data_IF_193939278255
#
_entry.id   IF_193939278255
#
_cell.length_a   1.000
_cell.length_b   1.000
_cell.length_c   1.000
_cell.angle_alpha   90.00
_cell.angle_beta   90.00
_cell.angle_gamma   90.00
#
_symmetry.space_group_name_H-M   'P 1'
#
loop_
_entity.id
_entity.type
_entity.pdbx_description
1 polymer ?
#
# COMPACT_ATOMS: atom_id res chain seq x y z
N UNK A 1 -17.65 -31.80 -14.85
CA UNK A 1 -16.16 -32.34 -14.44
C UNK A 1 -16.30 -32.16 -13.44
N UNK A 2 -15.57 -33.25 -12.69
CA UNK A 2 -15.33 -33.29 -11.58
C UNK A 2 -14.05 -32.65 -10.74
N UNK A 3 -14.00 -31.70 -9.84
CA UNK A 3 -12.96 -31.46 -9.37
C UNK A 3 -11.71 -32.72 -9.30
N UNK A 4 -10.24 -32.36 -9.20
CA UNK A 4 -9.63 -33.07 -8.77
C UNK A 4 -9.49 -33.16 -7.24
N UNK A 5 -8.87 -34.36 -6.55
CA UNK A 5 -8.26 -34.06 -5.15
C UNK A 5 -7.73 -33.13 -4.57
N UNK A 6 -6.38 -32.85 -6.11
CA UNK A 6 -5.53 -31.84 -5.66
C UNK A 6 -6.43 -30.42 -5.37
N UNK A 7 -6.83 -29.83 -6.77
CA UNK A 7 -7.65 -28.46 -6.55
C UNK A 7 -8.38 -28.40 -5.36
N UNK A 8 -9.33 -29.44 -4.77
CA UNK A 8 -10.27 -29.29 -3.12
C UNK A 8 -8.97 -29.33 -2.26
N UNK A 9 -8.02 -30.25 -2.48
CA UNK A 9 -6.89 -29.87 -0.90
C UNK A 9 -6.16 -28.17 -1.33
N UNK A 10 -5.96 -27.86 -2.44
CA UNK A 10 -5.49 -26.64 -2.69
C UNK A 10 -6.53 -25.40 -1.97
N UNK A 11 -7.86 -25.39 -2.42
CA UNK A 11 -8.89 -24.68 -1.75
C UNK A 11 -9.00 -24.75 -0.24
N UNK A 12 -8.83 -25.94 0.07
CA UNK A 12 -8.91 -25.97 1.86
C UNK A 12 -7.69 -25.65 2.30
N UNK A 13 -6.49 -25.71 2.04
CA UNK A 13 -5.02 -25.21 2.28
C UNK A 13 -5.48 -23.84 1.94
N UNK A 14 -5.68 -23.20 1.29
CA UNK A 14 -5.46 -21.54 1.41
C UNK A 14 -6.76 -21.38 2.12
N UNK A 15 -7.86 -21.72 2.06
CA UNK A 15 -9.03 -21.55 3.34
C UNK A 15 -8.26 -21.38 4.55
N UNK A 16 -7.51 -22.28 5.16
CA UNK A 16 -7.12 -22.69 6.24
C UNK A 16 -5.55 -21.79 6.73
N UNK A 17 -5.38 -21.56 5.76
CA UNK A 17 -4.03 -20.20 5.74
C UNK A 17 -5.02 -19.25 6.35
N UNK A 18 -5.80 -18.34 5.59
CA UNK A 18 -6.56 -17.51 5.80
C UNK A 18 -7.28 -17.14 7.19
N UNK A 19 -7.69 -18.36 7.36
CA UNK A 19 -8.14 -18.93 8.14
C UNK A 19 -7.29 -18.45 9.88
N UNK A 20 -6.05 -19.04 10.03
CA UNK A 20 -5.44 -19.26 10.70
C UNK A 20 -4.49 -18.27 10.79
N UNK A 21 -3.95 -17.44 10.04
CA UNK A 21 -2.75 -16.95 9.60
C UNK A 21 -3.08 -15.51 9.26
N UNK A 22 -4.36 -15.34 8.74
CA UNK A 22 -4.86 -14.05 8.20
C UNK A 22 -4.99 -12.70 9.45
N UNK A 23 -5.49 -12.91 10.74
CA UNK A 23 -5.26 -11.97 11.57
C UNK A 23 -3.97 -11.31 12.22
N UNK A 24 -2.55 -11.99 11.95
CA UNK A 24 -1.46 -12.33 12.14
C UNK A 24 -0.65 -11.24 11.10
N UNK A 25 -0.53 -12.08 9.87
CA UNK A 25 0.15 -11.51 8.76
C UNK A 25 -0.75 -10.89 7.44
N UNK A 26 -2.11 -10.89 7.85
CA UNK A 26 -2.39 -9.63 6.54
C UNK A 26 -3.60 -8.72 7.61
N UNK A 27 -3.09 -7.71 8.52
CA UNK A 27 -3.30 -6.86 9.12
C UNK A 27 -2.78 -5.98 9.04
N UNK A 28 -3.43 -4.74 10.10
CA UNK A 28 -3.05 -3.09 10.31
C UNK A 28 -1.83 -3.30 10.76
N UNK A 29 -1.20 -2.50 10.62
CA UNK A 29 0.23 -2.63 11.49
C UNK A 29 0.20 -1.86 12.42
N UNK A 30 0.65 -2.84 13.99
CA UNK A 30 0.38 -2.34 15.45
C UNK A 30 1.14 -0.58 15.56
N UNK A 31 1.52 -0.74 16.71
CA UNK A 31 2.40 0.37 17.39
C UNK A 31 3.29 0.42 16.79
N UNK A 32 4.15 -1.13 17.19
CA UNK A 32 5.80 -1.36 16.93
C UNK A 32 5.86 -1.16 15.85
N UNK A 33 4.89 -1.82 14.62
CA UNK A 33 5.00 -1.48 13.44
C UNK A 33 5.31 -0.29 12.84
N UNK A 34 4.42 0.45 13.10
CA UNK A 34 4.27 1.93 12.92
C UNK A 34 5.22 2.80 13.11
N UNK A 35 5.90 2.32 14.26
CA UNK A 35 7.03 3.34 14.79
C UNK A 35 8.02 2.87 14.10
N UNK A 36 8.23 1.84 13.77
CA UNK A 36 8.96 1.04 12.37
C UNK A 36 9.55 2.02 10.80
N UNK A 37 7.95 1.96 10.73
CA UNK A 37 7.26 2.57 9.38
C UNK A 37 7.64 3.86 9.11
N UNK A 38 7.30 4.65 10.00
CA UNK A 38 7.39 5.68 10.19
C UNK A 38 8.85 6.03 10.44
N UNK A 39 9.77 5.44 11.12
CA UNK A 39 11.40 5.84 11.75
C UNK A 39 11.99 5.39 10.17
N UNK A 40 11.74 4.57 9.32
CA UNK A 40 12.48 4.32 7.97
C UNK A 40 11.57 5.08 7.10
N UNK A 41 10.84 5.53 7.26
CA UNK A 41 10.33 6.94 6.41
C UNK A 41 10.69 8.02 6.28
N UNK A 42 11.11 8.65 7.96
CA UNK A 42 11.86 9.74 7.90
C UNK A 42 13.16 9.34 7.33
N UNK A 43 14.05 9.00 7.84
CA UNK A 43 15.09 8.15 6.97
C UNK A 43 15.20 8.66 5.29
N UNK A 44 14.09 7.73 4.50
CA UNK A 44 14.01 8.14 3.21
C UNK A 44 13.40 10.08 3.27
N UNK A 45 13.44 10.80 4.15
CA UNK A 45 12.84 12.13 3.58
C UNK A 45 10.96 11.85 3.96
N UNK A 46 10.83 10.86 3.59
CA UNK A 46 8.86 10.98 3.75
C UNK A 46 8.34 11.21 5.08
N UNK A 47 8.39 11.66 6.44
CA UNK A 47 8.11 11.87 7.93
C UNK A 47 6.55 11.93 7.16
N UNK A 48 5.89 10.85 8.24
CA UNK A 48 4.59 10.40 7.99
C UNK A 48 3.85 9.22 7.07
N UNK A 49 5.00 8.66 6.40
CA UNK A 49 4.64 7.93 4.97
C UNK A 49 4.30 6.74 5.94
N UNK A 50 3.26 5.63 5.15
CA UNK A 50 2.98 4.58 6.29
C UNK A 50 3.25 3.34 4.69
N UNK A 51 3.60 3.76 3.37
CA UNK A 51 3.85 2.93 2.60
C UNK A 51 3.57 3.38 1.26
N UNK A 52 3.25 2.69 -0.13
CA UNK A 52 3.10 2.47 -1.26
C UNK A 52 1.91 2.13 -1.40
N UNK A 53 1.04 2.97 -2.10
CA UNK A 53 -0.19 2.04 -2.65
C UNK A 53 -0.15 2.39 -3.80
N UNK A 54 -0.62 0.92 -4.66
CA UNK A 54 -0.94 1.00 -6.00
C UNK A 54 -2.07 -0.50 -6.37
N UNK A 55 -2.26 -0.54 -7.49
CA UNK A 55 -2.93 -1.97 -7.68
C UNK A 55 -2.25 -2.43 -8.65
N UNK A 56 -2.57 -4.12 -9.15
CA UNK A 56 -1.97 -5.21 -9.81
C UNK A 56 -3.27 -5.47 -10.47
N UNK A 57 -3.06 -5.55 -11.53
CA UNK A 57 -4.52 -6.19 -12.81
C UNK A 57 -4.08 -7.88 -12.64
N UNK A 58 -4.60 -8.63 -12.52
CA UNK A 58 -4.83 -10.44 -12.64
C UNK A 58 -5.09 -10.71 -13.93
N UNK A 59 -4.93 -11.80 -14.46
CA UNK A 59 -5.42 -11.71 -15.52
C UNK A 59 -6.35 -13.20 -14.82
N UNK A 60 -7.60 -13.31 -15.59
CA UNK A 60 -8.77 -14.76 -15.34
C UNK A 60 -8.84 -15.11 -16.76
N UNK A 61 -7.96 -16.39 -16.85
CA UNK A 61 -8.24 -17.09 -17.91
C UNK A 61 -9.67 -17.76 -17.96
N UNK A 62 -10.22 -18.64 -16.89
CA UNK A 62 -11.44 -19.30 -16.81
C UNK A 62 -12.86 -17.98 -16.32
N UNK A 63 -12.40 -16.66 -16.53
CA UNK A 63 -13.42 -15.46 -15.99
C UNK A 63 -14.93 -16.37 -16.97
N UNK A 64 -16.37 -16.59 -16.65
CA UNK A 64 -17.20 -16.75 -17.17
C UNK A 64 -17.54 -15.80 -18.15
N UNK A 65 -17.97 -16.61 -19.28
CA UNK A 65 -18.62 -15.61 -19.74
C UNK A 65 -19.84 -14.46 -20.02
N UNK A 66 -20.82 -14.55 -19.29
CA UNK A 66 -21.79 -13.76 -18.30
C UNK A 66 -20.90 -12.43 -18.08
N UNK A 67 -19.51 -13.10 -17.24
CA UNK A 67 -18.81 -12.40 -16.54
C UNK A 67 -18.01 -11.16 -17.30
N UNK A 68 -17.39 -11.74 -18.20
CA UNK A 68 -16.20 -10.97 -19.21
C UNK A 68 -16.44 -9.48 -19.00
N UNK A 69 -17.76 -9.16 -20.06
CA UNK A 69 -17.83 -7.54 -20.01
C UNK A 69 -17.51 -6.56 -18.73
N UNK A 70 -17.52 -7.23 -17.75
CA UNK A 70 -17.72 -6.58 -16.39
C UNK A 70 -15.93 -6.57 -15.86
N UNK A 71 -15.30 -7.55 -16.28
CA UNK A 71 -13.48 -7.88 -15.85
C UNK A 71 -12.69 -7.39 -17.16
N UNK A 72 -13.22 -7.96 -18.13
CA UNK A 72 -12.16 -7.18 -19.35
C UNK A 72 -12.21 -5.54 -19.83
N UNK A 73 -11.84 -4.82 -18.81
CA UNK A 73 -11.42 -3.24 -18.79
C UNK A 73 -10.25 -3.41 -20.27
N UNK A 74 -8.92 -2.35 -20.20
CA UNK A 74 -8.39 -1.45 -21.35
C UNK A 74 -7.17 -2.98 -21.64
N UNK A 75 -7.29 -4.41 -21.06
CA UNK A 75 -6.41 -5.40 -21.23
C UNK A 75 -7.23 -6.10 -22.08
N UNK A 76 -8.16 -5.91 -22.77
CA UNK A 76 -8.76 -7.16 -23.60
C UNK A 76 -9.08 -8.08 -23.32
N UNK A 77 -8.45 -9.03 -22.23
CA UNK A 77 -8.54 -10.21 -21.01
C UNK A 77 -9.23 -9.62 -20.12
N UNK A 78 -10.01 -10.73 -19.33
CA UNK A 78 -10.76 -10.30 -18.40
C UNK A 78 -10.04 -10.52 -17.05
N UNK A 79 -9.05 -9.58 -16.27
CA UNK A 79 -8.91 -8.93 -15.19
C UNK A 79 -9.55 -9.01 -13.94
N UNK A 80 -8.64 -9.42 -12.44
CA UNK A 80 -9.12 -8.83 -11.51
C UNK A 80 -8.54 -8.08 -10.43
N UNK A 81 -8.79 -7.26 -9.94
CA UNK A 81 -7.61 -6.06 -9.57
C UNK A 81 -7.55 -6.36 -8.04
N UNK A 82 -6.05 -6.59 -7.68
CA UNK A 82 -5.45 -6.51 -5.90
C UNK A 82 -5.02 -4.75 -5.70
N UNK A 83 -5.68 -4.08 -5.09
CA UNK A 83 -5.16 -3.02 -4.60
C UNK A 83 -4.92 -3.10 -2.95
N UNK A 84 -3.22 -2.61 -3.03
CA UNK A 84 -2.40 -2.96 -1.90
C UNK A 84 -1.42 -2.03 -1.21
N UNK A 85 -0.90 -1.90 -0.06
CA UNK A 85 -0.36 -1.17 0.49
C UNK A 85 0.98 -2.28 0.84
N UNK A 86 2.12 -1.70 0.54
CA UNK A 86 3.40 -2.56 0.76
C UNK A 86 4.28 -1.50 1.75
N UNK A 87 5.03 -2.25 2.22
CA UNK A 87 6.16 -0.82 3.05
C UNK A 87 7.66 -1.30 2.35
N UNK A 88 8.54 -0.84 2.19
CA UNK A 88 9.74 -1.02 1.96
C UNK A 88 10.54 -2.20 1.82
N UNK A 89 10.54 -3.00 3.40
CA UNK A 89 10.85 -4.41 3.14
C UNK A 89 9.62 -5.61 2.36
N UNK A 90 8.73 -5.60 1.40
CA UNK A 90 8.15 -5.80 0.77
C UNK A 90 7.15 -6.49 1.47
N UNK A 91 6.67 -6.21 2.90
CA UNK A 91 5.42 -6.45 3.53
C UNK A 91 4.07 -5.64 3.12
N UNK A 92 3.26 -7.09 2.89
CA UNK A 92 2.36 -6.45 2.39
C UNK A 92 1.20 -6.18 3.90
N UNK A 93 1.16 -4.39 4.04
CA UNK A 93 0.13 -4.23 5.42
C UNK A 93 -1.71 -4.18 4.77
N UNK A 94 -1.89 -3.74 3.29
CA UNK A 94 -3.67 -3.83 3.17
C UNK A 94 -3.25 -4.74 1.96
N UNK A 95 -4.69 -5.25 1.78
CA UNK A 95 -4.78 -5.87 0.50
C UNK A 95 -6.29 -6.57 0.06
N UNK A 96 -7.17 -5.22 -1.07
CA UNK A 96 -8.11 -5.41 -1.35
C UNK A 96 -8.35 -6.03 -2.74
N UNK A 97 -8.91 -7.69 -2.86
CA UNK A 97 -8.88 -8.38 -3.88
C UNK A 97 -10.40 -8.48 -4.42
N UNK A 98 -10.30 -8.76 -5.90
CA UNK A 98 -11.79 -9.03 -6.18
C UNK A 98 -12.18 -8.24 -7.50
N UNK A 99 -12.05 -7.15 -7.33
CA UNK A 99 -12.62 -5.85 -8.13
C UNK A 99 -12.17 -6.30 -9.63
N UNK A 100 -13.68 -5.69 -10.57
CA UNK A 100 -12.93 -6.00 -11.86
C UNK A 100 -12.19 -4.96 -12.48
N UNK A 101 -11.56 -5.50 -13.25
CA UNK A 101 -10.64 -4.86 -14.06
C UNK A 101 -10.77 -3.81 -15.07
N UNK A 102 -11.86 -3.26 -14.98
CA UNK A 102 -12.55 -2.05 -15.73
C UNK A 102 -12.31 -1.08 -14.82
N UNK A 103 -12.41 -1.33 -13.53
CA UNK A 103 -11.96 -0.27 -12.37
C UNK A 103 -10.80 0.47 -12.81
N UNK A 104 -10.53 1.89 -12.84
CA UNK A 104 -9.56 2.49 -12.43
C UNK A 104 -9.13 2.91 -11.04
N UNK A 105 -8.02 3.07 -10.74
CA UNK A 105 -7.81 3.51 -9.06
C UNK A 105 -8.47 4.14 -8.37
N UNK A 106 -9.21 4.95 -9.44
CA UNK A 106 -9.93 6.30 -8.32
C UNK A 106 -10.85 5.32 -7.62
N UNK A 107 -11.50 4.87 -8.90
CA UNK A 107 -13.15 4.06 -8.43
C UNK A 107 -12.53 2.55 -7.58
N UNK A 108 -11.38 1.81 -7.93
CA UNK A 108 -10.88 1.02 -6.50
C UNK A 108 -10.96 1.97 -4.84
N UNK A 109 -10.30 3.07 -5.35
CA UNK A 109 -10.05 3.96 -3.66
C UNK A 109 -11.54 4.20 -2.91
N UNK A 110 -12.50 4.18 -3.98
CA UNK A 110 -13.82 4.73 -3.04
C UNK A 110 -14.62 3.66 -2.74
N UNK A 111 -14.18 2.00 -3.20
CA UNK A 111 -14.63 1.73 -2.32
C UNK A 111 -13.42 0.17 -1.50
N UNK A 112 -11.82 1.17 -1.52
CA UNK A 112 -11.31 0.62 -0.39
C UNK A 112 -11.40 0.21 1.25
N UNK A 113 -11.42 -0.43 1.67
CA UNK A 113 -11.28 -0.51 3.04
C UNK A 113 -10.34 0.14 3.91
N UNK A 114 -8.97 0.83 3.29
CA UNK A 114 -8.30 1.11 4.10
C UNK A 114 -9.00 2.53 4.42
N UNK A 115 -9.44 3.51 3.33
CA UNK A 115 -10.44 4.94 4.05
C UNK A 115 -11.37 4.65 4.74
N UNK A 116 -12.02 3.30 4.43
CA UNK A 116 -13.26 3.07 5.91
C UNK A 116 -12.64 3.34 6.58
N UNK A 117 -11.67 1.88 6.88
CA UNK A 117 -11.13 2.28 8.51
C UNK A 117 -10.66 3.93 9.19
N UNK A 118 -10.06 4.42 8.03
CA UNK A 118 -9.65 5.95 8.53
C UNK A 118 -11.01 6.53 8.87
N UNK A 119 -12.21 6.76 7.89
CA UNK A 119 -13.12 7.63 8.27
C UNK A 119 -14.21 6.79 9.56
N UNK A 120 -13.75 5.74 9.62
CA UNK A 120 -14.55 4.93 11.11
C UNK A 120 -13.78 5.31 12.12
N UNK A 121 -12.50 5.92 11.93
CA UNK A 121 -11.82 5.59 13.10
C UNK A 121 -10.97 4.61 13.72
N UNK A 122 -10.87 3.56 13.23
CA UNK A 122 -9.97 2.68 13.34
C UNK A 122 -8.54 2.66 12.83
N UNK A 123 -8.07 3.63 11.59
CA UNK A 123 -6.79 3.74 11.57
C UNK A 123 -6.24 3.88 12.35
N UNK A 124 -4.50 3.58 11.91
CA UNK A 124 -3.78 4.03 12.41
C UNK A 124 -3.09 5.56 12.88
N UNK A 125 -3.15 5.97 14.57
CA UNK A 125 -3.27 7.45 14.63
C UNK A 125 -1.24 7.62 14.46
N UNK A 126 -0.92 8.49 14.03
CA UNK A 126 0.10 8.55 14.21
C UNK A 126 0.00 10.38 14.03
N UNK A 127 1.56 10.83 14.56
CA UNK A 127 1.82 11.80 14.25
C UNK A 127 3.32 12.83 14.16
N UNK A 128 3.54 13.51 13.00
CA UNK A 128 5.11 13.88 12.59
C UNK A 128 5.12 15.46 12.49
N UNK A 129 6.10 16.03 11.98
CA UNK A 129 6.63 17.11 11.61
C UNK A 129 7.18 17.25 10.39
N UNK A 130 6.53 18.06 9.60
CA UNK A 130 7.19 18.74 8.46
C UNK A 130 7.55 19.81 8.02
N UNK A 131 8.17 20.85 7.97
CA UNK A 131 8.53 22.27 7.91
C UNK A 131 8.01 22.69 8.93
N UNK A 132 8.28 22.63 10.27
CA UNK A 132 7.29 23.14 11.17
C UNK A 132 5.80 22.44 11.35
N UNK A 133 5.26 22.45 10.55
CA UNK A 133 3.72 22.01 10.78
C UNK A 133 3.71 20.45 11.06
N UNK A 134 2.71 20.68 11.84
CA UNK A 134 2.47 19.12 12.71
C UNK A 134 1.27 18.48 12.00
N UNK A 135 1.25 17.11 11.89
CA UNK A 135 0.43 16.84 11.08
C UNK A 135 -0.07 15.07 11.74
N UNK A 136 -1.13 14.80 11.89
CA UNK A 136 -1.49 13.42 12.69
C UNK A 136 -2.62 12.73 11.90
N UNK A 137 -2.43 12.54 10.16
CA UNK A 137 -3.00 11.52 9.23
C UNK A 137 -1.74 11.02 8.79
N UNK A 138 -1.35 9.68 8.67
CA UNK A 138 -0.28 8.79 7.86
C UNK A 138 -1.04 9.06 6.34
N UNK A 139 0.21 9.05 5.30
CA UNK A 139 -0.35 8.94 3.85
C UNK A 139 0.41 8.22 3.00
N UNK A 140 -0.29 7.63 2.04
CA UNK A 140 0.43 6.34 1.16
C UNK A 140 0.82 7.46 0.25
N UNK A 141 2.14 6.88 -0.61
CA UNK A 141 2.53 7.69 -2.16
C UNK A 141 1.68 6.43 -2.98
N UNK A 142 1.34 7.84 -3.78
CA UNK A 142 0.50 7.01 -5.04
C UNK A 142 1.05 7.67 -6.63
N UNK A 143 0.89 6.91 -7.67
CA UNK A 143 0.59 7.41 -8.79
C UNK A 143 0.06 8.88 -8.75
N UNK A 144 -0.24 9.75 -10.17
CA UNK A 144 -1.32 10.77 -10.31
C UNK A 144 -2.13 10.52 -10.72
N UNK A 145 -2.80 9.64 -10.68
CA UNK A 145 -4.65 9.62 -10.89
C UNK A 145 -4.93 9.84 -10.03
N UNK A 146 -4.26 9.28 -8.51
CA UNK A 146 -5.15 9.15 -7.18
C UNK A 146 -5.33 10.93 -6.75
N UNK A 147 -6.84 10.99 -6.44
CA UNK A 147 -7.37 12.09 -5.55
C UNK A 147 -6.21 13.00 -4.59
N UNK A 148 -6.31 14.44 -4.72
CA UNK A 148 -5.04 14.98 -3.89
C UNK A 148 -5.87 15.18 -2.41
N UNK A 149 -5.89 13.85 -1.59
CA UNK A 149 -6.20 13.68 -0.40
C UNK A 149 -5.20 14.08 0.93
N UNK A 150 -5.27 14.19 1.60
CA UNK A 150 -4.47 14.85 2.59
C UNK A 150 -3.67 13.12 3.36
N UNK A 151 -4.49 12.29 2.56
CA UNK A 151 -3.34 10.86 3.12
C UNK A 151 -3.29 10.26 1.96
N UNK A 152 -3.26 11.23 0.66
CA UNK A 152 -2.55 10.20 -0.32
C UNK A 152 -1.32 11.65 -0.85
N UNK A 153 -0.02 11.07 -1.20
CA UNK A 153 0.75 12.17 -2.27
C UNK A 153 0.99 11.62 -3.24
N UNK A 154 0.75 12.05 -4.48
CA UNK A 154 0.81 11.55 -6.05
C UNK A 154 2.19 12.34 -6.20
N UNK A 155 3.02 11.62 -7.17
CA UNK A 155 3.95 12.00 -7.86
C UNK A 155 3.38 13.33 -9.08
N UNK A 156 4.53 14.77 -9.00
CA UNK A 156 4.08 15.41 -9.51
C UNK A 156 4.18 15.73 -11.12
N UNK A 157 3.00 15.79 -11.95
CA UNK A 157 3.25 15.43 -13.48
C UNK A 157 3.52 16.84 -13.82
N UNK A 158 4.76 16.84 -14.97
CA UNK A 158 5.43 17.59 -15.56
C UNK A 158 6.39 18.38 -14.45
N UNK A 159 6.93 18.30 -13.36
CA UNK A 159 7.59 19.12 -12.63
C UNK A 159 8.52 20.19 -13.17
N UNK A 160 7.90 21.16 -12.97
CA UNK A 160 9.00 22.59 -12.79
C UNK A 160 9.92 22.86 -11.81
N UNK A 161 11.01 23.53 -11.77
CA UNK A 161 12.10 23.64 -11.04
C UNK A 161 12.63 22.64 -10.61
N UNK A 162 13.80 22.78 -9.88
CA UNK A 162 14.57 21.95 -9.48
C UNK A 162 14.21 20.96 -7.70
N UNK A 163 13.60 22.00 -7.19
CA UNK A 163 12.85 21.00 -6.19
C UNK A 163 11.39 19.88 -6.06
N UNK A 164 11.08 20.70 -7.38
CA UNK A 164 9.89 19.58 -7.72
C UNK A 164 10.05 18.42 -8.53
N UNK A 165 11.06 18.69 -9.51
CA UNK A 165 12.00 17.70 -9.91
C UNK A 165 12.59 16.65 -9.39
N UNK A 166 13.42 17.28 -8.23
CA UNK A 166 13.86 16.31 -6.88
C UNK A 166 13.06 15.00 -6.21
N UNK A 167 11.84 15.86 -5.64
CA UNK A 167 10.99 15.72 -5.02
C UNK A 167 9.96 14.35 -5.89
N UNK A 168 9.44 14.67 -6.96
CA UNK A 168 9.05 13.16 -8.25
C UNK A 168 9.77 12.47 -8.26
N UNK A 169 11.21 12.22 -8.06
CA UNK A 169 12.01 11.34 -8.70
C UNK A 169 12.13 10.69 -7.42
N UNK A 170 12.18 11.22 -6.51
CA UNK A 170 12.43 10.33 -4.83
C UNK A 170 10.93 9.72 -4.77
N UNK A 171 9.87 10.72 -4.99
CA UNK A 171 9.18 10.27 -4.84
C UNK A 171 8.28 8.87 -5.40
N UNK A 172 9.00 9.22 -6.85
CA UNK A 172 8.61 7.57 -8.00
C UNK A 172 9.80 6.69 -7.47
N UNK A 173 10.70 6.83 -6.87
CA UNK A 173 11.83 6.02 -6.36
C UNK A 173 11.18 5.23 -5.42
N UNK A 174 10.64 5.33 -4.22
CA UNK A 174 9.86 4.74 -2.89
C UNK A 174 8.77 4.39 -3.24
N UNK A 175 7.53 4.82 -4.12
CA UNK A 175 6.57 4.44 -5.05
C UNK A 175 6.49 2.85 -5.38
N UNK A 176 7.94 2.93 -5.70
CA UNK A 176 7.99 1.39 -6.52
C UNK A 176 8.74 0.47 -5.33
N UNK A 177 8.01 0.56 -4.35
CA UNK A 177 8.12 -0.10 -3.36
C UNK A 177 6.84 -1.20 -3.08
N UNK A 178 5.75 -0.93 -3.27
CA UNK A 178 5.03 -1.81 -3.80
C UNK A 178 4.59 -2.80 -4.87
N UNK A 179 4.96 -2.16 -6.18
CA UNK A 179 5.36 -2.51 -7.24
C UNK A 179 6.35 -3.64 -7.41
N UNK A 180 7.43 -3.46 -6.67
CA UNK A 180 8.48 -4.55 -6.09
C UNK A 180 8.16 -5.73 -5.09
N UNK A 181 7.38 -5.65 -4.51
CA UNK A 181 6.18 -6.37 -3.54
C UNK A 181 5.54 -7.16 -4.29
N UNK A 182 5.06 -6.68 -5.30
CA UNK A 182 4.16 -7.41 -6.44
C UNK A 182 4.97 -8.07 -7.34
N UNK A 183 6.14 -7.76 -7.85
CA UNK A 183 6.78 -8.50 -8.60
C UNK A 183 7.63 -9.85 -7.99
N UNK A 184 8.02 -9.44 -6.53
CA UNK A 184 8.56 -10.55 -5.90
C UNK A 184 7.64 -11.39 -5.89
N UNK A 185 5.73 -11.48 -5.39
CA UNK A 185 4.76 -12.40 -5.31
C UNK A 185 4.71 -13.24 -6.06
N UNK A 186 5.02 -12.37 -7.32
CA UNK A 186 5.05 -13.15 -8.86
C UNK A 186 5.72 -13.95 -9.35
N UNK A 187 7.32 -13.29 -8.55
CA UNK A 187 8.74 -14.31 -9.15
C UNK A 187 8.28 -15.61 -8.24
N UNK A 188 7.81 -15.60 -6.86
CA UNK A 188 7.49 -16.66 -5.80
C UNK A 188 7.11 -17.50 -5.81
N UNK A 189 5.51 -16.86 -6.40
CA UNK A 189 4.41 -18.01 -6.54
C UNK A 189 3.69 -18.18 -8.05
N UNK A 190 4.20 -19.09 -8.47
CA UNK A 190 3.74 -19.69 -9.63
C UNK A 190 2.37 -19.64 -10.22
N UNK A 191 1.25 -19.79 -8.49
CA UNK A 191 0.17 -19.50 -9.15
C UNK A 191 -0.76 -18.22 -9.42
N UNK A 192 0.31 -17.03 -8.87
CA UNK A 192 0.04 -15.54 -9.23
C UNK A 192 0.75 -15.12 -10.76
N UNK A 193 1.89 -15.47 -11.12
CA UNK A 193 2.62 -15.54 -12.11
C UNK A 193 2.05 -15.64 -13.49
N UNK A 194 1.19 -16.74 -13.28
CA UNK A 194 -0.02 -16.94 -14.19
C UNK A 194 -0.93 -16.72 -14.49
N UNK A 195 -1.98 -16.71 -14.99
CA UNK A 195 -3.44 -16.14 -15.32
C UNK A 195 -4.52 -17.35 -14.49
N UNK A 196 -5.19 -16.66 -13.83
CA UNK A 196 -5.90 -17.36 -12.14
C UNK A 196 -6.99 -18.28 -13.55
N UNK A 197 -6.81 -19.81 -13.23
CA UNK A 197 -7.47 -20.89 -13.88
C UNK A 197 -8.87 -21.53 -13.08
N UNK A 198 -9.12 -20.53 -12.08
CA UNK A 198 -9.97 -21.04 -11.30
C UNK A 198 -11.28 -20.53 -11.61
N UNK A 199 -12.57 -20.94 -12.02
CA UNK A 199 -14.30 -20.59 -12.33
C UNK A 199 -14.36 -19.61 -11.31
N UNK A 200 -14.49 -19.80 -9.94
CA UNK A 200 -14.57 -18.90 -9.31
C UNK A 200 -14.27 -17.78 -8.65
N UNK A 201 -14.73 -16.69 -8.70
CA UNK A 201 -14.21 -15.42 -8.14
C UNK A 201 -13.47 -15.36 -5.94
N UNK A 202 -14.55 -16.25 -5.57
CA UNK A 202 -14.45 -16.60 -4.32
C UNK A 202 -13.54 -17.16 -4.53
N UNK A 203 -12.38 -18.54 -4.89
CA UNK A 203 -11.58 -19.22 -4.65
C UNK A 203 -10.48 -18.69 -5.31
N UNK A 204 -10.47 -17.65 -6.47
CA UNK A 204 -9.34 -16.59 -6.53
C UNK A 204 -9.00 -15.67 -5.95
N UNK A 205 -10.01 -15.64 -5.18
CA UNK A 205 -9.97 -14.48 -4.12
C UNK A 205 -9.14 -15.29 -2.67
N UNK A 206 -9.41 -16.29 -2.02
CA UNK A 206 -8.53 -17.28 -1.01
C UNK A 206 -7.90 -17.34 -1.21
N UNK A 207 -7.31 -17.84 -2.71
CA UNK A 207 -5.57 -17.77 -3.31
C UNK A 207 -5.10 -17.19 -3.25
N UNK A 208 -5.68 -15.31 -3.38
CA UNK A 208 -4.12 -14.34 -3.57
C UNK A 208 -4.35 -13.92 -1.91
N UNK A 209 -4.99 -14.36 -1.21
CA UNK A 209 -5.02 -13.99 0.21
C UNK A 209 -4.07 -14.70 0.72
N UNK A 210 -4.23 -15.86 0.70
CA UNK A 210 -3.31 -16.74 1.12
C UNK A 210 -1.65 -17.00 0.79
N UNK A 211 -1.62 -16.50 -0.91
CA UNK A 211 -0.30 -16.02 -1.01
C UNK A 211 0.29 -14.85 -0.50
N UNK A 212 -0.69 -13.98 -0.31
CA UNK A 212 -0.06 -12.60 0.11
C UNK A 212 0.37 -12.93 1.92
N UNK A 213 -0.64 -14.10 2.64
CA UNK A 213 -0.32 -14.18 3.73
C UNK A 213 1.40 -14.77 3.96
N UNK A 214 1.51 -16.44 2.83
CA UNK A 214 2.39 -16.98 2.86
C UNK A 214 3.41 -16.40 2.47
N UNK A 215 3.73 -14.51 1.74
CA UNK A 215 4.53 -13.83 1.41
C UNK A 215 4.89 -13.24 2.60
N UNK A 216 4.26 -12.88 3.10
CA UNK A 216 4.83 -12.03 4.68
C UNK A 216 5.08 -12.68 5.84
N UNK A 217 5.05 -13.89 5.93
CA UNK A 217 5.24 -14.83 6.57
C UNK A 217 6.69 -15.45 6.03
N UNK A 218 6.84 -15.45 5.10
CA UNK A 218 8.45 -15.45 4.12
C UNK A 218 9.19 -14.37 4.44
N UNK A 219 8.89 -13.10 4.46
CA UNK A 219 9.48 -11.76 4.97
C UNK A 219 9.96 -11.87 5.85
N UNK A 220 9.15 -12.40 6.76
CA UNK A 220 9.49 -12.27 8.90
C UNK A 220 10.53 -13.65 8.96
N UNK A 221 10.60 -14.29 8.18
CA UNK A 221 11.45 -16.15 8.36
C UNK A 221 12.85 -15.41 7.86
N UNK A 222 12.51 -14.66 7.14
CA UNK A 222 14.01 -14.23 6.06
C UNK A 222 14.48 -13.47 6.88
N UNK A 223 13.64 -12.20 7.60
CA UNK A 223 14.24 -10.98 8.19
C UNK A 223 15.20 -11.45 9.38
N UNK A 224 14.72 -12.80 9.71
CA UNK A 224 15.53 -13.46 10.92
C UNK A 224 17.10 -14.08 10.20
N UNK A 225 16.82 -14.21 9.11
CA UNK A 225 18.11 -14.60 8.20
C UNK A 225 18.70 -13.85 7.50
N UNK A 226 19.43 -13.02 7.69
CA UNK A 226 20.44 -12.14 6.98
C UNK A 226 20.14 -12.23 5.63
N UNK A 227 18.91 -11.68 4.86
CA UNK A 227 19.01 -11.38 3.46
C UNK A 227 20.23 -10.94 3.21
N UNK A 228 21.24 -11.43 2.62
CA UNK A 228 22.57 -10.81 1.66
C UNK A 228 21.99 -10.55 0.21
N UNK A 229 21.09 -9.24 -0.01
CA UNK A 229 20.95 -8.31 -0.48
C UNK A 229 21.40 -6.95 -0.08
N UNK A 230 22.87 -6.65 -0.36
CA UNK A 230 23.61 -5.35 -0.01
C UNK A 230 22.44 -4.37 -0.02
N UNK A 231 21.99 -4.16 1.16
CA UNK A 231 21.51 -2.42 1.87
C UNK A 231 22.09 -2.53 2.95
N UNK A 232 23.14 -1.72 3.13
CA UNK A 232 24.40 -0.60 4.08
C UNK A 232 23.02 0.29 4.41
N UNK A 233 22.41 0.40 5.61
CA UNK A 233 21.74 1.21 6.56
C UNK A 233 22.37 1.16 8.38
N UNK A 234 23.46 3.04 7.99
CA UNK A 234 23.88 3.01 9.26
C UNK A 234 23.46 3.22 10.15
N UNK A 235 23.07 2.49 11.36
CA UNK A 235 22.14 3.12 12.57
C UNK A 235 23.03 4.23 13.01
N UNK A 236 21.79 5.26 12.83
CA UNK A 236 22.13 6.92 13.88
C UNK A 236 20.63 7.06 14.50
N UNK A 237 20.89 7.86 15.60
CA UNK A 237 19.74 8.16 16.72
C UNK A 237 18.35 8.46 16.57
N UNK A 238 17.57 7.39 16.90
CA UNK A 238 16.24 7.60 16.99
C UNK A 238 15.45 8.48 17.64
N UNK A 239 14.80 9.24 16.57
CA UNK A 239 13.83 10.66 17.20
C UNK A 239 12.67 9.63 16.73
N UNK A 240 12.07 9.96 18.10
CA UNK A 240 10.20 9.06 18.69
C UNK A 240 9.63 9.74 17.85
N UNK A 241 8.80 9.24 16.85
CA UNK A 241 7.58 9.84 16.58
C UNK A 241 6.53 9.45 17.68
N UNK A 242 5.93 10.19 18.29
CA UNK A 242 5.14 9.94 19.16
C UNK A 242 3.73 9.52 18.94
N UNK A 243 3.65 8.26 19.43
CA UNK A 243 2.76 7.09 19.30
C UNK A 243 1.27 7.67 20.38
N UNK A 244 -0.34 8.22 19.91
CA UNK A 244 -1.39 8.38 21.04
C UNK A 244 -2.01 7.10 20.93
N UNK A 245 -1.87 6.26 22.08
CA UNK A 245 -2.96 5.01 21.97
C UNK A 245 -4.39 6.48 22.08
N UNK A 246 -5.32 5.79 21.32
CA UNK A 246 -6.78 6.44 22.51
C UNK A 246 -7.88 5.28 22.33
N UNK A 247 -8.17 5.88 23.46
CA UNK A 247 -9.43 4.61 24.44
C UNK A 247 -10.40 4.94 23.64
N UNK A 248 -12.00 4.36 24.10
CA UNK A 248 -13.03 3.68 23.02
C UNK A 248 -13.63 4.94 22.65
N UNK A 249 -13.19 5.34 21.42
CA UNK A 249 -13.86 6.33 20.25
C UNK A 249 -15.37 6.83 20.48
N UNK A 250 -16.04 7.78 20.65
CA UNK A 250 -16.84 8.23 20.42
C UNK A 250 -18.05 7.82 18.64
N UNK A 251 -18.64 7.35 18.50
CA UNK A 251 -19.10 6.89 17.06
C UNK A 251 -20.25 7.60 16.48
N UNK A 252 -20.13 8.96 16.63
CA UNK A 252 -21.33 9.55 16.31
C UNK A 252 -21.12 10.25 14.55
N UNK A 253 -22.09 10.43 14.22
CA UNK A 253 -22.30 10.60 12.42
C UNK A 253 -21.34 11.78 12.15
N UNK A 254 -21.72 12.90 13.48
CA UNK A 254 -20.71 14.08 12.86
C UNK A 254 -19.02 13.83 13.28
N UNK A 255 -18.57 12.99 14.38
CA UNK A 255 -17.60 12.67 13.92
C UNK A 255 -17.19 11.67 12.52
N UNK A 256 -17.49 10.91 12.40
CA UNK A 256 -17.44 10.58 10.96
C UNK A 256 -17.34 11.13 10.07
N UNK A 257 -18.06 12.61 9.67
CA UNK A 257 -17.93 13.51 9.20
C UNK A 257 -16.84 14.18 9.21
N UNK A 258 -16.73 14.44 10.04
CA UNK A 258 -15.41 15.40 10.39
C UNK A 258 -14.19 14.72 10.10
N UNK A 259 -13.84 13.07 10.14
CA UNK A 259 -12.80 12.58 9.69
C UNK A 259 -13.09 12.47 8.09
N UNK A 260 -13.98 12.32 7.63
CA UNK A 260 -14.33 11.98 6.23
C UNK A 260 -13.87 13.16 5.46
N UNK A 261 -14.11 14.65 6.24
CA UNK A 261 -13.54 15.87 5.49
C UNK A 261 -12.12 16.10 5.94
N UNK A 262 -11.43 15.52 6.47
CA UNK A 262 -10.12 15.87 7.16
C UNK A 262 -9.01 14.67 6.41
N UNK A 263 -9.69 13.92 5.78
CA UNK A 263 -8.79 12.96 4.62
C UNK A 263 -9.10 13.59 3.60
N UNK A 264 -10.18 13.60 3.12
CA UNK A 264 -10.21 14.71 1.96
C UNK A 264 -10.00 15.99 1.86
N UNK A 265 -9.65 16.47 2.25
CA UNK A 265 -9.02 17.96 2.44
C UNK A 265 -7.95 18.09 1.66
N UNK A 266 -8.08 18.57 0.28
CA UNK A 266 -7.26 18.95 -0.60
C UNK A 266 -6.40 20.37 0.19
N UNK A 267 -6.65 21.14 0.82
CA UNK A 267 -5.82 21.89 1.26
C UNK A 267 -4.53 21.75 2.19
N UNK A 268 -5.02 20.89 2.72
CA UNK A 268 -4.32 19.85 3.90
C UNK A 268 -2.74 18.91 3.14
N UNK A 269 -3.78 18.63 2.08
CA UNK A 269 -3.35 17.54 0.98
C UNK A 269 -1.74 18.73 -0.12
N UNK A 270 -2.36 20.47 -0.38
CA UNK A 270 -1.54 20.68 -0.89
C UNK A 270 -0.53 21.14 0.08
N UNK A 271 -0.34 21.57 0.97
CA UNK A 271 0.42 22.18 2.23
C UNK A 271 1.14 21.09 2.80
N UNK A 272 0.96 19.80 2.94
CA UNK A 272 2.03 18.57 3.30
C UNK A 272 2.82 18.52 2.01
N UNK A 273 2.16 18.26 0.71
CA UNK A 273 3.37 18.39 -0.51
C UNK A 273 3.81 19.18 -0.58
N UNK A 274 3.81 20.70 -0.90
CA UNK A 274 4.60 21.38 -0.28
C UNK A 274 5.42 21.55 0.06
N UNK A 275 5.08 21.00 2.16
CA UNK A 275 6.12 20.66 3.28
C UNK A 275 7.23 19.93 2.64
N UNK A 276 6.82 18.63 2.19
CA UNK A 276 7.45 17.54 1.92
C UNK A 276 8.28 18.23 0.44
N UNK A 277 7.96 19.09 -0.57
CA UNK A 277 9.31 18.74 -1.55
C UNK A 277 10.27 19.77 -0.77
N UNK A 278 9.96 21.07 -0.08
CA UNK A 278 11.10 21.88 0.74
C UNK A 278 12.01 20.89 1.86
N UNK A 279 10.81 20.08 2.42
CA UNK A 279 11.70 19.09 3.40
C UNK A 279 13.07 18.14 2.59
N UNK A 280 12.55 17.84 1.54
CA UNK A 280 13.41 17.05 0.56
C UNK A 280 14.43 17.72 0.22
N UNK A 281 14.66 18.77 -0.74
CA UNK A 281 15.04 19.48 -1.05
C UNK A 281 16.34 19.86 -0.15
N UNK A 282 16.08 20.75 1.60
CA UNK A 282 16.36 20.66 2.27
C UNK A 282 17.09 19.36 2.57
N UNK A 283 16.82 18.70 2.98
CA UNK A 283 17.56 17.20 3.56
C UNK A 283 18.34 16.65 2.21
N UNK A 284 18.09 16.84 0.90
CA UNK A 284 19.00 15.94 0.56
C UNK A 284 19.25 16.59 -1.58
N UNK A 285 18.88 17.76 -1.42
CA UNK A 285 19.17 18.74 -2.65
C UNK A 285 20.09 19.53 -2.95
N UNK A 286 20.95 19.03 -1.71
CA UNK A 286 22.73 19.67 -1.67
C UNK A 286 23.69 18.91 -3.02
N UNK A 287 23.49 17.34 -3.35
CA UNK A 287 24.02 16.23 -4.00
C UNK A 287 23.57 16.98 -5.28
N UNK A 288 22.36 17.09 -5.51
CA UNK A 288 22.34 17.77 -7.27
C UNK A 288 22.37 19.03 -7.40
N UNK A 289 22.78 19.88 -6.55
CA UNK A 289 22.77 21.31 -6.77
C UNK A 289 24.57 21.23 -7.14
N UNK A 290 25.18 20.72 -7.43
CA UNK A 290 26.62 20.17 -7.52
C UNK A 290 26.97 19.44 -8.75
N UNK A 291 26.48 18.84 -9.35
CA UNK A 291 26.18 17.76 -10.59
C UNK A 291 26.17 18.81 -11.84
N UNK A 292 27.26 18.87 -12.55
CA UNK A 292 27.81 19.62 -13.26
C UNK A 292 26.72 19.41 -14.63
#
# INVERSE_FOLDING_TARGET
MSESTAIECLKIFCRTIVKVYGDEYLRKPNESDTTRLLAAAEERGFPGMMGSLDCMHWCWKNCPVADQGQYSGKEKEPTVVLEAVASYDLWIWHAFFGLPGTLNDINILDQSPIFQQLQEGEGVSVSYKVNNNQYNLGYYLTDGIYPPYATLIQSISEPQGKKKKHFTKMQEAYRKDVERAFGVLQARYAIIRFPGRFWKHTDLSVIMLAVIILHNMTIEDEAGTEFDGDFNYHQTPRTQAAITSNGPMDTTFDQFLLRYQAIRDHRSHATLQQDLIDHLWTKFGSEEANSP
#
